data_IF_350762265482
#
_entry.id   IF_350762265482
#
_cell.length_a   1.000
_cell.length_b   1.000
_cell.length_c   1.000
_cell.angle_alpha   90.00
_cell.angle_beta   90.00
_cell.angle_gamma   90.00
#
_symmetry.space_group_name_H-M   'P 1'
#
loop_
_entity.id
_entity.type
_entity.pdbx_description
1 polymer ?
#
# COMPACT_ATOMS: atom_id res chain seq x y z
N UNK A 1 5.33 -16.68 10.17
CA UNK A 1 4.25 -16.05 9.84
C UNK A 1 3.38 -16.87 9.05
N UNK A 2 4.07 -18.01 7.87
CA UNK A 2 2.90 -18.84 7.17
C UNK A 2 2.23 -19.50 8.10
N UNK A 3 2.46 -20.51 9.19
CA UNK A 3 2.08 -20.95 9.68
C UNK A 3 0.67 -20.50 10.47
N UNK A 4 0.72 -19.11 10.91
CA UNK A 4 0.08 -18.47 11.59
C UNK A 4 -1.19 -18.01 11.14
N UNK A 5 -0.87 -17.82 9.39
CA UNK A 5 -1.61 -17.24 8.29
C UNK A 5 -2.79 -18.43 8.33
N UNK A 6 -1.95 -19.76 7.70
CA UNK A 6 -3.21 -20.85 7.81
C UNK A 6 -4.16 -21.35 9.12
N UNK A 7 -3.24 -20.97 10.62
CA UNK A 7 -4.35 -21.11 11.61
C UNK A 7 -5.64 -20.06 11.78
N UNK A 8 -5.12 -18.63 11.43
CA UNK A 8 -5.77 -17.53 11.29
C UNK A 8 -6.81 -17.46 9.93
N UNK A 9 -7.00 -17.97 9.20
CA UNK A 9 -7.81 -18.96 8.46
C UNK A 9 -8.85 -19.87 8.28
N UNK A 10 -8.10 -20.57 9.28
CA UNK A 10 -8.94 -21.85 9.52
C UNK A 10 -10.15 -20.99 11.00
N UNK A 11 -9.42 -19.99 11.30
CA UNK A 11 -10.32 -19.40 12.47
C UNK A 11 -11.60 -18.64 12.16
N UNK A 12 -10.96 -17.68 11.14
CA UNK A 12 -11.69 -16.92 10.38
C UNK A 12 -12.69 -17.74 9.14
N UNK A 13 -12.66 -18.74 8.46
CA UNK A 13 -13.19 -19.87 7.96
C UNK A 13 -14.64 -20.86 8.81
N UNK A 14 -14.11 -20.58 10.26
CA UNK A 14 -15.33 -21.11 11.63
C UNK A 14 -16.01 -20.23 12.42
N UNK A 15 -15.76 -18.89 12.00
CA UNK A 15 -16.35 -17.97 12.31
C UNK A 15 -17.41 -17.54 11.12
N UNK A 16 -17.55 -17.57 10.28
CA UNK A 16 -18.27 -17.14 8.88
C UNK A 16 -18.36 -18.40 8.28
N UNK A 17 -18.48 -19.67 8.58
CA UNK A 17 -18.98 -21.11 8.57
C UNK A 17 -18.67 -21.46 6.65
N UNK A 18 -17.21 -20.68 6.56
CA UNK A 18 -17.07 -21.49 4.95
C UNK A 18 -16.38 -22.81 4.74
N UNK A 19 -16.51 -23.29 3.85
CA UNK A 19 -16.20 -24.59 3.55
C UNK A 19 -15.22 -24.89 2.82
N UNK A 20 -14.55 -23.42 2.40
CA UNK A 20 -13.37 -23.74 1.40
C UNK A 20 -12.89 -22.56 1.86
N UNK A 21 -11.39 -22.59 1.74
CA UNK A 21 -10.94 -21.51 1.96
C UNK A 21 -9.16 -21.52 1.00
N UNK A 22 -8.86 -20.29 0.81
CA UNK A 22 -7.90 -19.92 -0.52
C UNK A 22 -6.88 -18.74 0.23
N UNK A 23 -5.68 -19.29 0.13
CA UNK A 23 -4.41 -18.78 0.47
C UNK A 23 -3.63 -18.40 -1.11
N UNK A 24 -4.03 -16.99 -1.76
CA UNK A 24 -3.67 -16.74 -2.59
C UNK A 24 -2.07 -16.36 -2.24
N UNK A 25 -1.36 -16.43 -3.41
CA UNK A 25 0.25 -16.33 -3.46
C UNK A 25 0.48 -15.89 -4.66
N UNK A 26 1.63 -14.74 -4.89
CA UNK A 26 2.04 -14.55 -6.44
C UNK A 26 2.71 -16.00 -6.81
N UNK A 27 3.26 -15.80 -7.47
CA UNK A 27 3.19 -17.50 -8.67
C UNK A 27 5.04 -17.89 -8.18
N UNK A 28 5.89 -16.16 -8.30
CA UNK A 28 7.19 -15.66 -8.28
C UNK A 28 7.70 -16.63 -6.62
N UNK A 29 6.81 -16.10 -5.74
CA UNK A 29 6.88 -17.21 -4.25
C UNK A 29 7.32 -18.25 -3.97
N UNK A 30 7.75 -18.89 -4.88
CA UNK A 30 7.55 -20.65 -5.01
C UNK A 30 7.71 -21.21 -3.59
N UNK A 31 8.63 -20.75 -2.51
CA UNK A 31 9.41 -21.10 -1.19
C UNK A 31 7.83 -20.67 -0.57
N UNK A 32 7.56 -19.64 -0.28
CA UNK A 32 6.50 -19.76 0.15
C UNK A 32 4.94 -20.46 -0.18
N UNK A 33 4.93 -20.67 -0.97
CA UNK A 33 3.87 -21.95 -1.76
C UNK A 33 4.14 -23.20 -1.32
N UNK A 34 6.03 -23.65 -1.22
CA UNK A 34 5.92 -25.15 -0.93
C UNK A 34 5.48 -25.28 0.61
N UNK A 35 6.43 -23.80 1.34
CA UNK A 35 6.19 -23.90 2.36
C UNK A 35 4.46 -24.07 3.60
N UNK A 36 3.81 -23.58 2.24
CA UNK A 36 2.47 -23.38 2.71
C UNK A 36 1.59 -24.37 2.56
N UNK A 37 1.72 -25.41 0.89
CA UNK A 37 1.36 -26.68 1.00
C UNK A 37 1.61 -27.47 1.87
N UNK A 38 3.27 -27.89 2.58
CA UNK A 38 3.33 -28.50 3.33
C UNK A 38 2.65 -28.45 4.74
N UNK A 39 2.79 -26.82 5.19
CA UNK A 39 1.88 -26.62 6.72
C UNK A 39 0.29 -27.20 6.28
N UNK A 40 -0.47 -27.03 5.32
CA UNK A 40 -2.05 -27.30 5.06
C UNK A 40 -2.30 -29.24 5.00
N UNK A 41 -1.10 -29.61 4.90
CA UNK A 41 -1.08 -31.13 4.25
C UNK A 41 -0.49 -31.49 5.59
N UNK A 42 0.22 -31.15 6.29
CA UNK A 42 0.52 -31.06 7.82
C UNK A 42 -0.94 -31.15 9.12
N UNK A 43 -1.54 -30.26 8.50
CA UNK A 43 -2.59 -29.63 9.44
C UNK A 43 -3.53 -30.87 8.94
N UNK A 44 -4.20 -30.70 7.70
CA UNK A 44 -4.78 -32.08 7.33
C UNK A 44 -4.80 -33.26 7.83
N UNK A 45 -3.48 -34.10 7.69
CA UNK A 45 -3.14 -34.90 8.21
C UNK A 45 -3.33 -35.49 10.04
N UNK A 46 -3.16 -34.36 10.53
CA UNK A 46 -3.07 -33.59 12.20
C UNK A 46 -4.76 -33.53 12.52
N UNK A 47 -5.59 -33.54 11.63
CA UNK A 47 -6.98 -33.51 11.73
C UNK A 47 -7.25 -32.04 12.61
N UNK A 48 -6.92 -31.70 12.02
CA UNK A 48 -6.61 -29.67 12.41
C UNK A 48 -8.01 -29.46 11.45
N UNK A 49 -7.89 -29.82 10.59
CA UNK A 49 -9.34 -29.55 9.14
C UNK A 49 -9.31 -31.04 8.32
N UNK A 50 -10.11 -30.09 7.43
CA UNK A 50 -10.55 -31.59 6.92
C UNK A 50 -12.25 -32.00 7.16
N UNK A 51 -12.51 -33.18 7.04
CA UNK A 51 -14.00 -33.25 6.93
C UNK A 51 -14.73 -32.65 8.46
N UNK A 52 -13.58 -33.08 9.38
CA UNK A 52 -13.88 -32.33 10.70
C UNK A 52 -13.00 -30.87 11.48
N UNK A 53 -13.49 -29.83 11.00
CA UNK A 53 -12.75 -28.66 11.61
C UNK A 53 -12.54 -28.21 13.11
N UNK A 54 -11.32 -28.99 13.69
CA UNK A 54 -11.46 -29.15 14.97
C UNK A 54 -12.19 -29.74 15.86
N UNK A 55 -12.60 -30.65 15.54
CA UNK A 55 -14.04 -31.08 16.54
C UNK A 55 -15.40 -30.28 16.30
N UNK A 56 -15.61 -29.82 15.39
CA UNK A 56 -17.02 -28.48 15.24
C UNK A 56 -17.73 -29.26 14.30
N UNK A 57 -17.41 -30.36 13.75
CA UNK A 57 -18.42 -31.05 12.81
C UNK A 57 -18.69 -30.49 11.42
N UNK A 58 -17.88 -29.54 11.62
CA UNK A 58 -18.09 -28.76 10.11
C UNK A 58 -16.38 -29.34 9.22
N UNK A 59 -17.05 -29.25 7.86
CA UNK A 59 -15.79 -29.49 7.13
C UNK A 59 -14.89 -28.49 6.36
N UNK A 60 -13.58 -28.20 6.07
CA UNK A 60 -13.08 -27.15 5.96
C UNK A 60 -11.94 -27.70 4.95
N UNK A 61 -11.94 -27.19 3.42
CA UNK A 61 -10.98 -27.34 2.55
C UNK A 61 -10.47 -26.06 2.14
N UNK A 62 -8.92 -26.28 2.44
CA UNK A 62 -7.86 -24.96 2.17
C UNK A 62 -7.22 -25.83 1.08
N UNK A 63 -6.79 -24.65 0.40
CA UNK A 63 -5.55 -24.64 -0.60
C UNK A 63 -4.97 -23.41 -1.29
N UNK A 64 -3.66 -23.73 -1.45
CA UNK A 64 -3.07 -22.30 -1.65
C UNK A 64 -3.42 -22.45 -3.56
N UNK A 65 -3.43 -21.42 -4.04
CA UNK A 65 -3.65 -20.97 -5.06
C UNK A 65 -2.77 -19.32 -5.83
N UNK A 66 -1.62 -20.39 -6.51
CA UNK A 66 -0.78 -19.53 -7.24
C UNK A 66 -1.38 -18.42 -8.47
N UNK A 67 -0.86 -16.78 -8.03
CA UNK A 67 -1.74 -16.37 -9.45
C UNK A 67 -0.30 -15.40 -9.84
N UNK A 68 -0.69 -15.13 -11.21
CA UNK A 68 0.55 -14.34 -11.86
C UNK A 68 -0.22 -12.70 -12.09
N UNK A 69 0.25 -11.79 -12.19
CA UNK A 69 -0.51 -10.50 -12.55
C UNK A 69 0.23 -9.29 -12.01
N UNK A 70 -0.06 -8.45 -12.62
CA UNK A 70 0.41 -6.80 -12.17
C UNK A 70 -0.42 -6.80 -10.11
N UNK A 71 0.63 -5.48 -9.95
CA UNK A 71 0.06 -5.27 -8.55
C UNK A 71 -1.05 -5.00 -7.79
N UNK A 72 -2.35 -4.92 -9.16
CA UNK A 72 -3.16 -4.74 -8.91
C UNK A 72 -4.18 -5.68 -8.20
N UNK A 73 -3.55 -7.26 -8.66
CA UNK A 73 -3.99 -8.58 -7.77
C UNK A 73 -4.03 -8.50 -6.27
N UNK A 74 -3.69 -7.17 -5.77
CA UNK A 74 -3.44 -7.46 -4.22
C UNK A 74 -5.35 -6.56 -3.66
N UNK A 75 -6.18 -6.03 -4.93
CA UNK A 75 -7.36 -5.42 -4.56
C UNK A 75 -8.16 -6.46 -4.79
N UNK A 76 -9.37 -6.77 -3.77
CA UNK A 76 -10.24 -8.02 -3.55
C UNK A 76 -10.80 -8.23 -4.67
N UNK A 77 -11.52 -7.34 -5.55
CA UNK A 77 -12.37 -7.83 -6.67
C UNK A 77 -11.33 -8.53 -7.88
N UNK A 78 -10.38 -8.08 -7.82
CA UNK A 78 -9.03 -7.92 -8.52
C UNK A 78 -8.76 -9.55 -7.93
N UNK A 79 -8.31 -10.22 -7.26
CA UNK A 79 -8.17 -11.43 -6.96
C UNK A 79 -9.53 -12.35 -6.58
N UNK A 80 -10.36 -12.12 -6.65
CA UNK A 80 -11.59 -12.92 -6.70
C UNK A 80 -12.09 -12.84 -8.18
N UNK A 81 -11.70 -12.46 -9.58
CA UNK A 81 -11.40 -12.86 -10.66
C UNK A 81 -10.68 -13.72 -10.98
N UNK A 82 -8.96 -13.02 -10.55
CA UNK A 82 -8.10 -13.80 -11.02
C UNK A 82 -8.42 -15.18 -10.54
N UNK A 83 -8.77 -15.43 -9.23
CA UNK A 83 -9.12 -16.73 -8.93
C UNK A 83 -9.83 -17.30 -9.29
N UNK A 84 -11.06 -17.11 -10.40
CA UNK A 84 -12.38 -17.35 -11.40
C UNK A 84 -11.70 -17.65 -12.67
N UNK A 85 -9.97 -17.50 -12.85
CA UNK A 85 -9.73 -17.53 -14.31
C UNK A 85 -9.90 -16.23 -15.01
N UNK A 86 -10.68 -15.61 -14.93
CA UNK A 86 -10.77 -13.98 -14.96
C UNK A 86 -10.11 -12.83 -15.40
N UNK A 87 -10.34 -11.42 -16.59
CA UNK A 87 -8.87 -10.80 -16.31
C UNK A 87 -8.96 -9.73 -14.48
N UNK A 88 -8.17 -9.91 -14.16
CA UNK A 88 -7.82 -9.32 -13.17
C UNK A 88 -8.23 -7.42 -13.43
N UNK A 89 -9.40 -6.94 -13.31
CA UNK A 89 -9.72 -5.86 -13.12
C UNK A 89 -11.01 -5.53 -12.02
N UNK A 90 -10.84 -4.19 -11.01
CA UNK A 90 -11.71 -4.14 -9.98
C UNK A 90 -13.46 -4.24 -10.35
N UNK A 91 -14.07 -4.49 -9.69
CA UNK A 91 -15.62 -4.38 -10.06
C UNK A 91 -15.86 -2.92 -8.80
N UNK A 92 -17.39 -2.72 -9.81
CA UNK A 92 -17.95 -1.55 -8.58
C UNK A 92 -18.57 -2.12 -7.86
N UNK A 93 -18.29 -1.36 -6.49
CA UNK A 93 -19.08 -1.90 -5.39
C UNK A 93 -20.46 -0.76 -4.75
N UNK A 94 -21.63 -1.49 -4.66
CA UNK A 94 -22.14 -2.65 -4.63
C UNK A 94 -22.18 -3.41 -5.42
N UNK A 95 -21.97 -4.58 -5.38
CA UNK A 95 -22.84 -5.93 -4.91
C UNK A 95 -21.00 -5.80 -4.07
N UNK A 96 -21.18 -5.95 -2.53
CA UNK A 96 -19.38 -6.52 -1.82
C UNK A 96 -19.53 -7.77 -2.23
N UNK A 97 -18.16 -8.50 -2.26
CA UNK A 97 -17.62 -9.58 -1.98
C UNK A 97 -18.27 -10.46 -1.14
N UNK A 98 -18.41 -10.11 0.00
CA UNK A 98 -19.30 -10.58 1.07
C UNK A 98 -20.84 -11.03 0.33
N UNK A 99 -21.43 -10.66 -0.21
CA UNK A 99 -22.90 -10.80 -0.95
C UNK A 99 -22.32 -11.35 -2.18
N UNK A 100 -21.59 -11.05 -3.07
CA UNK A 100 -21.21 -11.72 -4.16
C UNK A 100 -20.04 -11.71 -4.30
N UNK A 101 -19.43 -12.64 -4.30
CA UNK A 101 -17.82 -12.65 -4.35
C UNK A 101 -17.75 -13.88 -5.21
N UNK A 102 -16.38 -14.72 -4.91
CA UNK A 102 -15.95 -15.98 -5.67
C UNK A 102 -17.04 -16.94 -5.97
N UNK A 103 -16.98 -17.03 -8.05
CA UNK A 103 -18.15 -18.09 -8.55
C UNK A 103 -19.26 -17.75 -8.10
N UNK A 104 -19.68 -15.98 -7.90
CA UNK A 104 -21.27 -15.56 -7.07
C UNK A 104 -21.61 -15.75 -5.90
N UNK A 105 -21.00 -16.53 -5.37
CA UNK A 105 -21.07 -16.76 -3.59
C UNK A 105 -20.36 -15.72 -2.86
N UNK A 106 -21.02 -15.54 -1.28
CA UNK A 106 -20.65 -14.43 -0.26
C UNK A 106 -18.69 -14.64 -0.19
N UNK A 107 -18.20 -14.36 -0.12
CA UNK A 107 -16.77 -14.51 -0.08
C UNK A 107 -16.14 -13.45 0.94
N UNK A 108 -15.59 -14.17 1.94
CA UNK A 108 -14.97 -12.89 2.71
C UNK A 108 -13.41 -12.91 2.48
N UNK A 109 -12.70 -11.65 2.11
CA UNK A 109 -11.27 -11.70 1.79
C UNK A 109 -10.66 -11.09 2.55
N UNK A 110 -9.45 -11.55 2.99
CA UNK A 110 -8.37 -10.65 4.40
C UNK A 110 -7.16 -10.85 4.06
N UNK A 111 -6.56 -9.31 4.38
CA UNK A 111 -5.09 -9.76 4.32
C UNK A 111 -4.21 -10.87 5.11
N UNK A 112 -3.47 -11.31 5.08
CA UNK A 112 -2.59 -12.45 5.87
C UNK A 112 -1.56 -11.99 7.18
N UNK A 113 -1.55 -10.49 6.94
CA UNK A 113 -1.12 -9.74 8.20
C UNK A 113 -2.23 -9.88 9.41
N UNK A 114 -3.78 -9.73 8.71
CA UNK A 114 -4.62 -9.79 9.87
C UNK A 114 -5.05 -10.89 10.24
N UNK A 115 -5.21 -12.19 9.21
CA UNK A 115 -5.27 -13.34 9.58
C UNK A 115 -4.23 -14.03 11.03
N UNK A 116 -2.63 -13.21 10.70
CA UNK A 116 -1.39 -13.79 11.60
C UNK A 116 -1.69 -13.42 13.11
N UNK A 117 -2.54 -11.98 12.63
CA UNK A 117 -2.82 -11.02 14.25
C UNK A 117 -3.81 -12.00 14.86
N UNK A 118 -5.21 -12.48 14.22
CA UNK A 118 -6.42 -13.15 15.23
C UNK A 118 -5.76 -14.12 15.69
N UNK A 119 -4.78 -15.26 15.46
CA UNK A 119 -4.42 -16.47 15.96
C UNK A 119 -3.75 -15.45 17.68
N UNK A 120 -2.90 -14.69 17.50
CA UNK A 120 -2.45 -13.81 19.39
C UNK A 120 -3.41 -13.32 19.93
N UNK A 121 -4.38 -12.36 18.62
CA UNK A 121 -5.88 -12.38 19.57
C UNK A 121 -6.34 -13.21 20.19
N UNK A 122 -7.04 -14.15 19.66
CA UNK A 122 -7.82 -15.42 20.19
C UNK A 122 -6.57 -15.84 21.47
N UNK A 123 -5.55 -16.07 21.74
CA UNK A 123 -4.76 -17.04 22.04
C UNK A 123 -4.32 -15.54 23.59
N UNK A 124 -4.26 -14.85 23.36
CA UNK A 124 -4.23 -13.41 24.68
C UNK A 124 -5.29 -12.75 25.31
N UNK A 125 -5.74 -12.84 24.01
CA UNK A 125 -7.50 -11.82 24.73
C UNK A 125 -7.41 -10.62 23.83
N UNK A 126 -8.52 -9.56 23.56
CA UNK A 126 -8.41 -8.31 22.64
C UNK A 126 -8.06 -7.27 23.46
N UNK A 127 -8.12 -7.40 25.06
CA UNK A 127 -7.87 -6.05 25.74
C UNK A 127 -6.36 -6.14 25.23
N UNK A 128 -5.43 -7.27 25.76
CA UNK A 128 -3.91 -7.65 25.50
C UNK A 128 -3.42 -6.58 24.25
N UNK A 129 -4.55 -6.93 22.75
CA UNK A 129 -3.93 -6.58 21.62
C UNK A 129 -4.15 -5.06 21.30
N UNK A 130 -5.40 -4.63 21.74
CA UNK A 130 -5.90 -3.03 22.56
C UNK A 130 -4.90 -2.37 23.10
N UNK A 131 -3.91 -2.80 23.35
CA UNK A 131 -2.68 -1.82 24.39
C UNK A 131 -1.50 -1.97 23.46
N UNK A 132 -1.04 -2.30 22.09
CA UNK A 132 -0.23 -2.42 21.63
C UNK A 132 -0.17 -1.43 20.37
N UNK A 133 0.49 -0.68 20.08
CA UNK A 133 0.77 0.67 19.29
C UNK A 133 -0.50 1.90 19.52
N UNK A 134 -1.22 2.26 18.62
CA UNK A 134 -1.71 3.58 18.66
C UNK A 134 -3.51 2.89 19.00
N UNK A 135 -4.18 3.70 19.94
CA UNK A 135 -5.52 3.04 20.53
C UNK A 135 -6.23 3.06 19.26
N UNK A 136 -6.10 3.77 18.17
CA UNK A 136 -7.52 3.99 17.53
C UNK A 136 -6.96 2.89 16.13
N UNK A 137 -5.60 2.44 16.13
CA UNK A 137 -5.17 1.26 15.19
C UNK A 137 -4.55 0.60 15.86
N UNK A 138 -4.76 -0.40 16.72
CA UNK A 138 -3.61 -0.78 17.59
C UNK A 138 -3.04 -1.89 16.37
N UNK A 139 -2.04 -2.64 17.06
CA UNK A 139 -1.37 -3.38 16.90
C UNK A 139 0.14 -3.47 16.54
N UNK A 140 0.48 -4.63 15.77
CA UNK A 140 1.86 -4.35 14.83
C UNK A 140 2.05 -3.99 13.46
N UNK A 141 2.85 -3.77 13.22
CA UNK A 141 2.92 -3.42 11.17
C UNK A 141 4.01 -4.05 10.93
N UNK A 142 4.30 -4.81 9.93
CA UNK A 142 5.64 -4.98 9.56
C UNK A 142 6.18 -3.68 8.34
N UNK A 143 6.58 -3.62 8.43
CA UNK A 143 7.69 -2.12 7.93
C UNK A 143 8.79 -3.09 7.07
N UNK A 144 8.84 -2.12 5.88
CA UNK A 144 10.15 -2.61 5.41
C UNK A 144 11.13 -1.76 4.81
N UNK A 145 11.95 -1.26 5.75
CA UNK A 145 13.00 -0.06 5.36
C UNK A 145 13.75 -0.30 4.12
N UNK A 146 14.03 0.97 3.73
CA UNK A 146 15.51 0.46 2.39
C UNK A 146 15.73 1.88 2.23
N UNK A 147 17.03 1.81 1.15
CA UNK A 147 17.78 3.24 0.94
C UNK A 147 19.25 3.32 2.16
N UNK A 148 19.67 4.32 2.01
CA UNK A 148 21.14 4.62 3.07
C UNK A 148 21.06 4.92 4.32
N UNK A 149 20.48 3.57 5.18
CA UNK A 149 20.36 2.79 6.24
C UNK A 149 21.21 1.93 6.43
N UNK A 150 21.70 2.07 7.64
CA UNK A 150 22.35 1.35 8.26
C UNK A 150 22.25 -0.41 8.22
N UNK A 151 21.02 -0.89 9.02
CA UNK A 151 20.33 -1.91 8.29
C UNK A 151 19.09 -1.53 7.89
N UNK A 152 18.95 -2.34 6.78
CA UNK A 152 18.25 -2.35 5.60
C UNK A 152 17.42 -3.89 5.80
N UNK A 153 16.08 -3.92 5.69
CA UNK A 153 15.18 -5.08 5.78
C UNK A 153 13.94 -5.17 6.28
N UNK A 154 12.94 -6.29 6.79
CA UNK A 154 11.92 -6.34 7.54
C UNK A 154 11.74 -6.07 8.91
N UNK A 155 11.10 -5.06 9.48
CA UNK A 155 11.01 -5.31 10.85
C UNK A 155 9.52 -4.79 11.21
N UNK A 156 9.35 -5.06 12.65
CA UNK A 156 7.89 -5.45 13.09
C UNK A 156 7.85 -4.11 14.23
N UNK A 157 6.87 -3.37 14.16
CA UNK A 157 7.09 -2.05 15.04
C UNK A 157 4.87 -1.78 15.07
N UNK A 158 4.88 -1.16 16.25
CA UNK A 158 4.11 -1.02 16.93
C UNK A 158 3.63 0.16 16.11
N UNK A 159 1.91 -0.04 16.16
CA UNK A 159 1.42 0.85 15.35
C UNK A 159 1.51 2.70 15.89
N UNK A 160 1.82 3.35 15.23
CA UNK A 160 2.12 5.20 16.34
C UNK A 160 3.37 5.11 16.00
N UNK A 161 4.11 4.31 16.00
CA UNK A 161 5.71 4.21 16.30
C UNK A 161 6.26 5.91 15.05
N UNK A 162 6.69 6.65 15.45
CA UNK A 162 6.99 7.94 14.36
C UNK A 162 8.28 7.48 13.49
N UNK A 163 7.81 8.19 12.46
CA UNK A 163 9.26 7.56 11.47
C UNK A 163 10.23 7.44 11.72
N UNK A 164 10.52 8.91 12.67
CA UNK A 164 12.01 8.86 12.91
C UNK A 164 12.22 7.67 13.79
N UNK A 165 11.85 7.47 15.13
CA UNK A 165 12.07 6.11 15.67
C UNK A 165 12.09 4.84 14.38
N UNK A 166 11.30 4.79 13.91
CA UNK A 166 11.97 3.61 13.01
C UNK A 166 12.96 3.54 11.75
N UNK A 167 13.16 4.89 11.57
CA UNK A 167 14.73 5.00 10.86
C UNK A 167 15.88 5.02 12.46
N UNK A 168 15.50 5.21 13.62
CA UNK A 168 16.90 5.19 14.18
C UNK A 168 16.49 3.72 14.73
N UNK A 169 15.54 2.76 14.88
CA UNK A 169 15.57 1.41 14.80
C UNK A 169 16.46 0.51 13.44
N UNK A 170 16.14 1.15 12.22
CA UNK A 170 17.12 0.53 11.05
C UNK A 170 18.35 0.96 11.32
N UNK A 171 19.03 1.46 12.30
CA UNK A 171 20.47 1.98 12.88
C UNK A 171 20.16 3.68 12.41
N UNK A 172 19.71 4.22 11.90
CA UNK A 172 19.84 5.62 11.20
C UNK A 172 20.56 5.60 9.87
N UNK A 173 20.84 6.91 9.04
CA UNK A 173 21.28 7.02 7.87
C UNK A 173 23.17 5.82 7.62
N UNK A 174 23.48 5.53 7.00
CA UNK A 174 24.41 5.19 6.19
C UNK A 174 25.62 6.53 6.76
N UNK A 175 27.42 6.03 6.90
CA UNK A 175 28.48 7.24 7.03
C UNK A 175 27.95 8.08 5.79
N UNK A 176 28.03 9.40 6.07
CA UNK A 176 28.17 10.52 5.02
C UNK A 176 26.53 10.60 4.17
N UNK A 177 25.73 9.90 5.10
CA UNK A 177 23.79 9.90 3.99
C UNK A 177 23.49 11.25 5.08
N UNK A 178 22.91 11.60 4.20
CA UNK A 178 21.82 12.55 5.34
C UNK A 178 20.44 12.34 4.70
N UNK A 179 19.44 12.20 5.34
CA UNK A 179 18.15 11.96 4.66
C UNK A 179 17.78 13.66 4.35
N UNK A 180 16.74 13.12 3.22
CA UNK A 180 16.10 14.21 2.91
C UNK A 180 14.75 14.66 3.22
N UNK A 181 14.34 13.44 2.75
CA UNK A 181 12.50 12.52 3.05
C UNK A 181 12.64 11.15 3.56
N UNK A 182 11.53 10.34 3.68
CA UNK A 182 10.86 9.31 3.29
C UNK A 182 9.69 8.94 2.68
N UNK A 183 9.88 8.22 1.58
CA UNK A 183 8.92 7.75 0.50
C UNK A 183 8.31 6.76 1.09
N UNK A 184 7.31 6.96 1.91
CA UNK A 184 6.10 5.98 2.42
C UNK A 184 4.93 5.15 1.63
N UNK A 185 4.57 4.31 1.79
CA UNK A 185 3.49 3.20 0.75
C UNK A 185 3.97 2.71 -0.10
N UNK A 186 5.23 2.54 -0.81
CA UNK A 186 5.83 1.42 -2.00
C UNK A 186 5.54 2.65 -3.11
N UNK A 187 5.06 2.30 -4.24
CA UNK A 187 5.31 3.24 -5.74
C UNK A 187 4.07 4.14 -5.50
N UNK A 188 3.14 4.24 -5.17
CA UNK A 188 2.16 5.10 -4.82
C UNK A 188 2.18 5.62 -4.28
N UNK A 189 3.43 5.93 -2.48
CA UNK A 189 3.19 6.44 -1.50
C UNK A 189 3.88 7.77 -1.72
N UNK A 190 3.83 8.69 -0.42
CA UNK A 190 4.19 10.08 -0.25
C UNK A 190 5.27 10.30 -0.07
N UNK A 191 5.96 11.47 -0.32
CA UNK A 191 7.16 11.76 0.37
C UNK A 191 6.42 12.36 1.44
N UNK A 192 7.39 12.26 2.76
CA UNK A 192 7.70 12.74 4.22
C UNK A 192 8.81 13.37 4.29
N UNK A 193 8.95 14.50 4.12
CA UNK A 193 10.18 15.33 4.65
C UNK A 193 10.77 15.25 6.40
N UNK A 194 12.55 15.51 6.21
CA UNK A 194 12.83 14.74 7.15
C UNK A 194 12.73 15.60 8.64
N UNK A 195 12.02 16.60 8.69
CA UNK A 195 11.38 17.96 9.26
C UNK A 195 10.39 17.43 10.12
N UNK A 196 9.58 16.02 9.58
CA UNK A 196 8.19 16.22 9.70
C UNK A 196 8.30 14.55 10.52
N UNK A 197 9.49 13.48 10.36
CA UNK A 197 9.38 11.80 10.56
C UNK A 197 9.19 11.92 11.89
N UNK A 198 9.77 13.19 12.80
CA UNK A 198 9.76 12.90 14.37
C UNK A 198 8.03 13.38 14.92
N UNK A 199 7.73 14.03 14.52
CA UNK A 199 5.78 14.16 14.13
C UNK A 199 4.52 13.28 13.60
N UNK A 200 5.43 12.51 12.42
CA UNK A 200 4.64 11.59 11.96
C UNK A 200 4.56 10.36 12.27
N UNK A 201 3.62 9.70 13.25
CA UNK A 201 3.36 8.23 13.47
C UNK A 201 3.28 7.31 12.07
N UNK A 202 3.60 5.96 12.43
CA UNK A 202 2.79 5.39 11.82
C UNK A 202 2.03 4.79 11.78
N UNK A 203 0.94 4.93 11.04
CA UNK A 203 -0.70 5.01 10.91
C UNK A 203 -1.58 5.44 10.45
N UNK A 204 -2.59 5.28 9.45
CA UNK A 204 -3.23 5.30 8.38
C UNK A 204 -3.37 7.25 8.87
N UNK A 205 -4.09 7.39 9.68
CA UNK A 205 -4.34 8.95 10.09
C UNK A 205 -3.12 9.33 10.48
N UNK A 206 -2.17 9.29 10.73
CA UNK A 206 -0.59 9.70 10.77
C UNK A 206 -0.12 9.66 9.22
N UNK A 207 -0.42 9.30 8.71
CA UNK A 207 0.01 9.20 7.06
C UNK A 207 -0.80 9.92 6.31
N UNK A 208 -1.91 9.94 6.11
CA UNK A 208 -2.72 10.59 5.47
C UNK A 208 -2.76 12.11 5.73
N UNK A 209 -2.27 12.89 7.21
CA UNK A 209 -2.37 13.94 7.34
C UNK A 209 -1.11 14.65 6.48
N UNK A 210 -0.13 13.93 6.79
CA UNK A 210 1.06 14.44 5.62
C UNK A 210 1.16 14.05 3.87
N UNK A 211 -0.28 13.53 3.61
CA UNK A 211 -0.03 13.04 2.20
C UNK A 211 0.50 11.52 1.93
N UNK A 212 0.94 11.24 2.56
CA UNK A 212 1.59 9.92 2.44
C UNK A 212 0.53 8.70 3.25
N UNK A 213 0.56 6.95 3.05
CA UNK A 213 0.08 6.46 3.15
C UNK A 213 0.76 4.91 3.49
N UNK A 214 -0.31 4.00 4.15
CA UNK A 214 0.91 2.89 4.64
C UNK A 214 1.04 1.90 3.69
N UNK A 215 0.46 1.91 2.46
CA UNK A 215 0.34 0.90 1.02
C UNK A 215 1.46 -0.34 1.21
N UNK A 216 1.90 -0.76 0.35
CA UNK A 216 2.95 -1.90 1.06
C UNK A 216 3.44 -1.97 1.83
N UNK A 217 3.77 -1.13 3.23
CA UNK A 217 4.69 -1.08 4.06
C UNK A 217 5.96 -0.67 3.94
N UNK A 218 6.27 -0.55 2.65
CA UNK A 218 7.57 0.04 2.42
C UNK A 218 7.93 1.34 2.82
N UNK A 219 9.39 1.70 3.56
CA UNK A 219 9.40 2.77 3.66
C UNK A 219 11.28 3.03 3.18
N UNK A 220 11.08 4.16 1.57
CA UNK A 220 12.34 4.18 1.61
C UNK A 220 12.68 5.55 2.04
N UNK A 221 14.09 5.73 2.19
CA UNK A 221 15.00 7.12 2.76
C UNK A 221 15.46 7.40 1.59
N UNK A 222 15.57 8.49 1.48
CA UNK A 222 16.12 9.29 0.22
C UNK A 222 17.01 10.42 0.29
N UNK A 223 18.17 10.51 0.32
CA UNK A 223 18.83 11.27 0.67
C UNK A 223 19.09 12.50 0.09
N UNK A 224 19.80 13.55 0.22
CA UNK A 224 20.27 14.92 -0.10
C UNK A 224 20.92 14.80 -1.41
N UNK A 225 21.38 13.89 -1.85
CA UNK A 225 21.71 14.03 -3.75
C UNK A 225 20.35 13.53 -4.59
N UNK A 226 19.34 13.43 -3.75
CA UNK A 226 18.48 12.57 -5.13
C UNK A 226 17.40 13.80 -5.82
N UNK A 227 17.23 13.68 -6.94
CA UNK A 227 16.21 14.52 -7.19
C UNK A 227 14.84 14.10 -7.02
N UNK A 228 14.05 14.81 -6.48
CA UNK A 228 12.74 14.34 -6.26
C UNK A 228 11.72 14.29 -7.15
N UNK A 229 11.98 15.39 -8.25
CA UNK A 229 11.14 15.45 -9.34
C UNK A 229 11.25 13.58 -10.18
N UNK A 230 12.63 13.76 -10.09
CA UNK A 230 13.06 12.29 -10.99
C UNK A 230 12.48 11.06 -10.67
N UNK A 231 12.43 11.01 -9.03
CA UNK A 231 11.86 9.98 -8.66
C UNK A 231 10.49 10.12 -8.78
N UNK A 232 10.18 10.83 -8.36
CA UNK A 232 8.36 11.42 -8.62
C UNK A 232 7.75 10.80 -9.71
N UNK A 233 8.35 11.06 -10.72
CA UNK A 233 8.05 10.88 -12.44
C UNK A 233 8.50 9.46 -12.57
N UNK A 234 9.38 8.86 -12.07
CA UNK A 234 9.48 7.35 -12.08
C UNK A 234 8.61 6.89 -11.40
N UNK A 235 8.34 7.13 -10.56
CA UNK A 235 6.98 6.20 -9.58
C UNK A 235 5.35 6.16 -10.27
N UNK A 236 5.32 7.40 -10.70
CA UNK A 236 4.23 7.63 -11.10
C UNK A 236 3.90 6.81 -12.86
N UNK A 237 5.22 6.90 -13.49
CA UNK A 237 5.23 5.99 -14.75
C UNK A 237 4.80 4.66 -14.36
N UNK A 238 5.43 4.01 -13.16
CA UNK A 238 5.55 2.67 -12.64
C UNK A 238 4.21 2.20 -12.78
N UNK A 239 3.40 3.17 -12.07
CA UNK A 239 2.20 3.29 -11.21
C UNK A 239 1.26 3.53 -12.78
N UNK A 240 1.38 4.02 -13.44
CA UNK A 240 0.74 4.10 -14.66
C UNK A 240 0.43 2.78 -16.18
N UNK A 241 1.91 1.93 -15.60
CA UNK A 241 2.10 0.75 -16.25
C UNK A 241 1.50 -0.04 -15.55
N UNK A 242 1.63 0.11 -14.67
CA UNK A 242 0.83 -1.61 -13.95
C UNK A 242 -0.88 -1.07 -13.86
N UNK A 243 -0.99 0.15 -14.26
CA UNK A 243 -3.04 0.41 -14.09
C UNK A 243 -3.22 -0.76 -15.21
N UNK A 244 -4.49 -1.39 -14.59
CA UNK A 244 -5.40 -1.80 -15.44
C UNK A 244 -6.33 -1.25 -16.62
N UNK A 245 -6.20 -0.29 -16.80
CA UNK A 245 -7.31 0.90 -17.67
C UNK A 245 -8.52 0.61 -17.99
N UNK A 246 -8.84 -0.12 -17.04
CA UNK A 246 -10.88 0.20 -16.61
C UNK A 246 -11.57 0.73 -16.84
N UNK A 247 -11.01 2.17 -15.97
CA UNK A 247 -11.78 3.50 -16.17
C UNK A 247 -11.17 4.29 -16.87
N UNK A 248 -11.71 5.13 -17.78
CA UNK A 248 -11.02 5.70 -18.65
C UNK A 248 -10.37 7.09 -17.73
N UNK A 249 -10.56 7.73 -16.73
CA UNK A 249 -9.90 8.39 -16.34
C UNK A 249 -8.29 7.33 -15.63
N UNK A 250 -8.22 6.74 -15.08
CA UNK A 250 -7.10 6.08 -14.49
C UNK A 250 -6.36 5.47 -15.89
N UNK A 251 -6.69 5.06 -17.42
CA UNK A 251 -6.43 4.68 -18.48
C UNK A 251 -5.35 5.96 -18.99
N UNK A 252 -6.29 6.93 -19.06
CA UNK A 252 -5.92 7.84 -20.18
C UNK A 252 -5.20 9.02 -18.47
N UNK A 253 -5.69 9.21 -17.63
CA UNK A 253 -5.00 10.40 -16.90
C UNK A 253 -3.78 10.14 -16.16
N UNK A 254 -3.56 8.58 -16.06
CA UNK A 254 -2.33 8.25 -15.10
C UNK A 254 -1.46 8.52 -16.10
N UNK A 255 -1.40 8.26 -17.48
CA UNK A 255 -0.58 8.59 -17.94
C UNK A 255 -0.06 9.81 -18.65
N UNK A 256 -1.50 10.82 -18.63
CA UNK A 256 -1.00 12.68 -19.05
C UNK A 256 -0.39 12.87 -17.46
N UNK A 257 -0.69 12.06 -15.91
CA UNK A 257 0.27 12.69 -14.42
C UNK A 257 1.92 12.17 -14.95
N UNK A 258 1.75 10.98 -15.62
CA UNK A 258 3.53 10.44 -15.64
C UNK A 258 4.15 11.41 -17.10
N UNK A 259 3.49 11.91 -18.24
CA UNK A 259 3.73 13.18 -19.07
C UNK A 259 3.83 14.41 -18.13
N UNK A 260 3.73 14.47 -17.29
CA UNK A 260 3.36 16.29 -16.72
C UNK A 260 4.73 15.66 -15.96
N UNK A 261 4.92 14.84 -15.17
CA UNK A 261 6.07 14.24 -14.23
C UNK A 261 7.45 14.69 -15.09
N UNK A 262 6.98 13.81 -16.23
CA UNK A 262 8.68 13.64 -17.24
C UNK A 262 8.82 15.18 -17.43
N UNK A 263 7.80 15.94 -17.68
CA UNK A 263 8.38 17.48 -18.23
C UNK A 263 8.68 18.41 -17.46
N UNK A 264 8.47 17.76 -15.82
CA UNK A 264 9.57 18.61 -14.92
C UNK A 264 10.66 18.08 -14.71
N UNK A 265 11.04 17.14 -15.11
CA UNK A 265 12.16 16.31 -15.13
C UNK A 265 13.09 16.67 -16.09
N UNK A 266 12.43 17.12 -17.12
CA UNK A 266 13.32 17.59 -18.54
C UNK A 266 13.25 19.10 -18.73
N UNK A 267 12.91 19.93 -17.77
CA UNK A 267 13.11 21.26 -17.61
C UNK A 267 12.04 21.95 -18.63
N UNK A 268 11.01 21.03 -18.73
CA UNK A 268 9.83 21.74 -20.02
C UNK A 268 8.08 21.95 -19.23
N UNK A 269 8.46 22.15 -17.57
CA UNK A 269 7.27 22.45 -17.46
C UNK A 269 7.37 23.95 -17.06
N UNK A 270 5.84 24.39 -17.42
CA UNK A 270 5.44 25.88 -17.22
C UNK A 270 4.14 26.03 -15.92
N UNK A 271 4.38 27.10 -15.46
CA UNK A 271 3.10 27.31 -14.12
C UNK A 271 1.38 26.98 -14.64
N UNK A 272 1.31 26.21 -16.04
CA UNK A 272 -0.13 25.31 -16.56
C UNK A 272 -0.15 23.90 -15.99
N UNK A 273 1.23 23.39 -16.07
CA UNK A 273 1.28 22.36 -15.80
C UNK A 273 1.33 22.13 -14.52
N UNK A 274 1.57 22.77 -13.25
CA UNK A 274 1.22 22.81 -11.84
C UNK A 274 -0.26 22.85 -11.55
N UNK A 275 -1.10 23.66 -12.57
CA UNK A 275 -2.44 23.80 -12.17
C UNK A 275 -2.97 22.60 -12.82
N UNK A 276 -2.26 22.08 -14.06
CA UNK A 276 -2.77 20.97 -14.67
C UNK A 276 -2.63 19.90 -13.92
N UNK A 277 -1.51 19.56 -13.20
CA UNK A 277 -1.18 18.35 -12.15
C UNK A 277 -2.35 18.39 -11.27
N UNK A 278 -2.70 19.15 -10.46
CA UNK A 278 -3.66 19.19 -9.43
C UNK A 278 -5.07 18.99 -9.72
N UNK A 279 -5.27 19.61 -11.12
CA UNK A 279 -6.86 19.60 -11.52
C UNK A 279 -7.27 17.90 -12.07
N UNK A 280 -6.04 17.47 -12.94
CA UNK A 280 -6.09 16.17 -12.95
C UNK A 280 -5.84 14.92 -12.15
N UNK A 281 -4.83 15.48 -11.27
CA UNK A 281 -4.89 14.26 -9.94
C UNK A 281 -6.22 14.41 -9.16
N UNK A 282 -6.77 15.48 -8.79
CA UNK A 282 -8.05 15.55 -8.22
C UNK A 282 -9.25 14.44 -9.46
N UNK A 283 -9.55 14.60 -10.60
CA UNK A 283 -10.22 14.09 -11.19
C UNK A 283 -10.29 12.45 -11.40
N UNK A 284 -8.71 12.16 -11.30
CA UNK A 284 -8.25 10.79 -11.04
C UNK A 284 -8.78 10.29 -9.93
N UNK A 285 -8.35 10.85 -9.31
CA UNK A 285 -9.15 10.24 -7.73
C UNK A 285 -9.96 10.35 -6.95
N UNK A 286 -11.06 11.04 -7.77
CA UNK A 286 -12.38 11.29 -7.09
C UNK A 286 -13.25 10.41 -8.15
N UNK A 287 -12.89 9.84 -9.55
CA UNK A 287 -13.22 8.67 -10.42
C UNK A 287 -12.87 7.59 -10.12
N UNK A 288 -12.12 7.40 -9.31
CA UNK A 288 -11.04 6.02 -8.97
C UNK A 288 -11.99 4.81 -8.36
N UNK A 289 -11.73 4.07 -8.88
CA UNK A 289 -12.83 2.71 -8.79
C UNK A 289 -12.01 1.53 -7.93
N UNK A 290 -10.64 2.19 -7.98
CA UNK A 290 -9.49 1.23 -6.58
C UNK A 290 -8.69 2.09 -6.21
N UNK A 291 -7.61 1.62 -5.14
CA UNK A 291 -6.93 2.28 -4.39
C UNK A 291 -5.56 2.65 -5.04
N UNK A 292 -5.41 1.80 -5.98
CA UNK A 292 -4.04 2.26 -7.31
C UNK A 292 -4.55 3.61 -7.85
N UNK A 293 -5.55 3.41 -8.34
CA UNK A 293 -6.19 5.00 -9.39
C UNK A 293 -5.99 6.12 -8.66
N UNK A 294 -6.63 6.10 -7.54
CA UNK A 294 -6.62 7.02 -6.64
C UNK A 294 -5.37 7.68 -5.79
N UNK A 295 -4.30 7.23 -5.98
CA UNK A 295 -3.21 6.77 -4.98
C UNK A 295 -1.92 7.21 -5.85
N UNK A 296 -2.11 6.56 -7.82
CA UNK A 296 -0.97 6.99 -8.72
C UNK A 296 -0.54 8.72 -8.43
N UNK A 297 -1.15 9.60 -8.33
CA UNK A 297 -1.04 11.49 -7.67
C UNK A 297 0.08 11.39 -6.65
N UNK A 298 0.05 10.89 -6.01
CA UNK A 298 0.82 10.68 -4.52
C UNK A 298 2.18 11.30 -4.70
N UNK A 299 3.04 10.67 -5.35
CA UNK A 299 4.74 10.94 -5.56
C UNK A 299 5.06 12.28 -6.07
N UNK A 300 4.25 12.43 -7.31
CA UNK A 300 3.84 14.07 -7.26
C UNK A 300 3.68 15.23 -6.90
N UNK A 301 1.81 14.53 -6.08
CA UNK A 301 1.44 15.88 -5.40
C UNK A 301 2.56 15.81 -3.97
N UNK A 302 2.99 15.09 -3.49
CA UNK A 302 3.80 14.84 -2.24
C UNK A 302 5.52 15.88 -2.45
N UNK A 303 6.06 15.58 -2.95
CA UNK A 303 7.17 16.50 -4.37
C UNK A 303 7.06 17.33 -4.25
N UNK A 304 5.70 17.71 -5.01
CA UNK A 304 5.64 19.41 -5.30
C UNK A 304 5.42 19.68 -4.18
N UNK A 305 4.25 19.49 -3.23
CA UNK A 305 4.05 19.93 -1.93
C UNK A 305 5.32 20.36 -1.05
N UNK A 306 5.83 19.52 -0.88
CA UNK A 306 7.02 19.32 -0.04
C UNK A 306 8.69 19.87 -0.57
N UNK A 307 8.70 19.85 -1.53
CA UNK A 307 10.38 20.09 -3.21
C UNK A 307 9.94 21.01 -3.80
N UNK A 308 8.84 21.77 -3.95
CA UNK A 308 8.20 22.62 -4.77
C UNK A 308 9.94 23.24 -5.27
N UNK A 309 10.98 23.44 -5.04
CA UNK A 309 11.90 24.46 -5.41
C UNK A 309 12.70 23.33 -6.10
N UNK A 310 12.76 22.02 -6.47
CA UNK A 310 13.29 21.35 -7.14
C UNK A 310 12.72 21.15 -8.38
N UNK A 311 11.13 21.51 -8.27
CA UNK A 311 10.47 21.14 -9.48
C UNK A 311 9.97 22.44 -10.50
N UNK A 312 10.64 23.46 -9.80
CA UNK A 312 10.10 24.68 -10.70
C UNK A 312 11.41 24.96 -10.71
N UNK A 313 11.88 25.73 -11.74
CA UNK A 313 13.57 26.40 -12.27
C UNK A 313 13.38 27.40 -11.44
N UNK A 314 14.50 27.97 -10.89
CA UNK A 314 14.82 29.10 -10.38
C UNK A 314 14.37 30.15 -10.94
N UNK A 315 14.05 30.57 -12.38
CA UNK A 315 13.83 31.66 -13.62
C UNK A 315 12.19 32.04 -13.23
N UNK A 316 11.55 31.23 -13.21
CA UNK A 316 9.91 31.37 -13.25
C UNK A 316 9.48 31.65 -12.46
N UNK A 317 9.91 32.14 -10.74
CA UNK A 317 9.21 32.32 -9.35
C UNK A 317 9.00 33.69 -9.41
N UNK A 318 9.62 34.66 -10.46
CA UNK A 318 9.68 36.06 -10.18
C UNK A 318 8.52 37.01 -10.38
N UNK A 319 7.41 36.31 -11.34
CA UNK A 319 6.54 37.12 -11.66
C UNK A 319 4.51 37.10 -11.50
N UNK A 320 4.84 36.19 -10.55
CA UNK A 320 3.39 36.30 -9.93
C UNK A 320 3.45 37.30 -8.38
N UNK A 321 4.33 37.40 -8.17
CA UNK A 321 4.10 38.77 -6.89
C UNK A 321 3.74 39.72 -7.16
N UNK A 322 3.59 40.13 -8.06
CA UNK A 322 3.35 41.81 -8.74
C UNK A 322 1.94 42.30 -9.12
N UNK A 323 1.08 41.71 -8.78
CA UNK A 323 -0.11 41.95 -9.57
C UNK A 323 -1.46 41.97 -8.52
N UNK A 324 -1.40 42.27 -7.25
CA UNK A 324 -2.66 42.82 -6.58
C UNK A 324 -1.82 43.88 -5.34
N UNK A 325 -2.10 44.94 -5.78
CA UNK A 325 -1.90 46.48 -5.72
C UNK A 325 -2.66 47.68 -6.45
N UNK A 326 -3.48 48.20 -6.23
CA UNK A 326 -4.21 49.16 -6.10
C UNK A 326 -5.28 49.18 -7.84
N UNK A 327 -6.70 48.65 -7.30
CA UNK A 327 -7.49 50.04 -8.05
C UNK A 327 -8.51 50.40 -6.51
N UNK A 328 -8.18 51.88 -5.91
CA UNK A 328 -9.33 52.56 -5.27
C UNK A 328 -9.14 53.65 -6.69
N UNK A 329 -11.28 53.17 -7.08
CA UNK A 329 -11.86 54.27 -6.98
C UNK A 329 -13.38 53.99 -7.61
#
# INVERSE_FOLDING_TARGET
MLFRSVEGLAIAALAVGARHAFIAVRAEYTDAIRHLEAIIQGAERDGVFGSDLLGSGRELTMSVRPLQGSSMIGEETVLLKALAGRRGQPEQTPPYPSTVGYLGKPTAVNNVATLAAVTWIVGNGARAFAEIGDPAEPGTALVQVGGPLANVGVMEVPTGTTLAEIVAAAGGPTKGATIKALLVGGPSGGFVPANLLASTPYSGRGLAAVGAHIGSGALLAVDQGTAIPELAALLTRWCADEACGKTIPCRIGTRRLAEIGQRFVDGLAGPNDVQRLHALAADVADSALCAHERLTPSPLLTGMRYFEREFVPTGVAAETSGAVAGRSE
#
